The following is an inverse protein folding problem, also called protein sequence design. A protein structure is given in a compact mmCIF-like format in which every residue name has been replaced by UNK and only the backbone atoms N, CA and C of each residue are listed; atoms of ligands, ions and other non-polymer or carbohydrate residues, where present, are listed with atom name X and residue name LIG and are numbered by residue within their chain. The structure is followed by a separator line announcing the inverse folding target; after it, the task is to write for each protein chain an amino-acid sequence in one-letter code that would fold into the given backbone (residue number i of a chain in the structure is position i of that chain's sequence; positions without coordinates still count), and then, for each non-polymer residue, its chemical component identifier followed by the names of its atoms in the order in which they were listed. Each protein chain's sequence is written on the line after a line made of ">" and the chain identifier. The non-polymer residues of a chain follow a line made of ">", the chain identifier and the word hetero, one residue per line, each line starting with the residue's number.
data_IF_396197033205
#
_entry.id   IF_396197033205
#
_cell.length_a   1.000
_cell.length_b   1.000
_cell.length_c   1.000
_cell.angle_alpha   90.00
_cell.angle_beta   90.00
_cell.angle_gamma   90.00
#
_symmetry.space_group_name_H-M   'P 1'
#
loop_
_entity.id
_entity.type
_entity.pdbx_description
1 polymer ?
#
# COMPACT_ATOMS: atom_id res chain seq x y z
N UNK A 1 -10.43 -9.37 -6.57
CA UNK A 1 -9.10 -9.68 -6.66
C UNK A 1 -8.69 -8.20 -6.44
N UNK A 2 -7.27 -8.16 -5.52
CA UNK A 2 -6.71 -6.59 -5.25
C UNK A 2 -5.59 -6.40 -6.53
N UNK A 3 -5.65 -4.88 -6.76
CA UNK A 3 -5.10 -4.57 -7.77
C UNK A 3 -3.26 -4.94 -7.67
N UNK A 4 -2.13 -4.61 -8.61
CA UNK A 4 -0.68 -5.68 -8.46
C UNK A 4 -0.36 -3.83 -7.76
N UNK A 5 -0.64 -2.73 -8.21
CA UNK A 5 -0.13 -1.64 -7.75
C UNK A 5 -1.44 -0.56 -6.86
N UNK A 6 -0.84 -0.28 -5.75
CA UNK A 6 -0.87 0.68 -4.70
C UNK A 6 -0.48 1.70 -4.56
N UNK A 7 -1.17 2.78 -4.76
CA UNK A 7 -0.31 4.61 -4.48
C UNK A 7 -0.67 4.85 -3.19
N UNK A 8 0.56 5.47 -2.39
CA UNK A 8 0.34 5.33 -1.04
C UNK A 8 0.76 6.92 -1.52
N UNK A 9 -0.44 7.78 -0.79
CA UNK A 9 -0.49 9.40 -1.07
C UNK A 9 1.03 9.90 -0.75
N UNK A 10 1.16 11.42 -1.12
CA UNK A 10 2.28 11.74 -0.27
C UNK A 10 1.02 13.55 -0.62
N UNK A 11 1.65 14.65 0.41
CA UNK A 11 1.83 16.00 0.60
C UNK A 11 1.94 16.21 1.94
N UNK A 12 1.88 18.18 1.67
CA UNK A 12 1.81 18.52 2.96
C UNK A 12 0.68 19.35 3.38
N UNK A 13 -0.06 19.31 2.37
CA UNK A 13 -1.55 19.94 3.01
C UNK A 13 -2.74 19.40 2.03
N UNK A 14 -4.25 19.32 2.94
CA UNK A 14 -4.64 18.70 2.33
C UNK A 14 -5.37 18.61 1.09
N UNK A 15 -4.78 19.96 0.21
CA UNK A 15 -4.89 20.23 -0.93
C UNK A 15 -3.80 19.30 -1.89
N UNK A 16 -2.72 19.31 -1.00
CA UNK A 16 -1.68 18.37 -2.36
C UNK A 16 -1.89 17.01 -1.82
N UNK A 17 -2.45 16.19 -0.87
CA UNK A 17 -3.23 15.22 -0.43
C UNK A 17 -4.02 14.83 -2.01
N UNK A 18 -4.88 15.76 -1.87
CA UNK A 18 -6.36 15.58 -2.82
C UNK A 18 -5.48 15.70 -4.20
N UNK A 19 -4.95 16.69 -4.72
CA UNK A 19 -4.64 17.44 -5.74
C UNK A 19 -3.57 15.99 -6.54
N UNK A 20 -2.53 15.25 -5.18
CA UNK A 20 -2.04 14.20 -6.03
C UNK A 20 -3.04 12.53 -5.68
N UNK A 21 -3.96 12.63 -5.19
CA UNK A 21 -4.74 10.80 -5.34
C UNK A 21 -5.91 11.61 -6.47
N UNK A 22 -6.12 12.53 -6.87
CA UNK A 22 -7.45 12.25 -7.94
C UNK A 22 -5.87 12.14 -9.04
N UNK A 23 -5.22 13.03 -9.21
CA UNK A 23 -4.08 13.37 -10.81
C UNK A 23 -3.47 11.49 -10.90
N UNK A 24 -3.45 11.06 -10.29
CA UNK A 24 -3.49 9.36 -9.85
C UNK A 24 -4.26 8.67 -10.31
N UNK A 25 -5.68 9.00 -9.70
CA UNK A 25 -6.21 8.04 -10.50
C UNK A 25 -7.00 8.42 -11.81
N UNK A 26 -6.68 9.40 -12.32
CA UNK A 26 -7.42 9.84 -13.81
C UNK A 26 -6.25 9.39 -14.70
N UNK A 27 -4.93 8.72 -13.70
CA UNK A 27 -4.46 8.47 -14.57
C UNK A 27 -4.63 6.02 -14.49
N UNK A 28 -5.01 6.62 -14.18
CA UNK A 28 -5.69 4.88 -13.89
C UNK A 28 -5.61 4.12 -12.98
N UNK A 29 -4.80 4.60 -11.65
CA UNK A 29 -4.71 3.81 -10.73
C UNK A 29 -5.74 3.16 -9.79
N UNK A 30 -5.73 2.25 -9.45
CA UNK A 30 -6.99 1.33 -8.91
C UNK A 30 -7.17 1.05 -7.01
N UNK A 31 -5.91 1.55 -6.37
CA UNK A 31 -6.26 1.82 -5.41
C UNK A 31 -5.28 2.15 -4.27
N UNK A 32 -5.82 3.34 -3.45
CA UNK A 32 -5.19 4.71 -2.89
C UNK A 32 -4.85 4.20 -1.09
N UNK A 33 -3.67 4.35 -0.78
CA UNK A 33 -3.59 3.97 0.56
C UNK A 33 -3.26 5.70 0.83
N UNK A 34 -4.53 6.57 1.54
CA UNK A 34 -4.07 8.03 2.25
C UNK A 34 -3.51 7.82 3.52
N UNK A 35 -1.92 8.64 3.07
CA UNK A 35 -1.08 8.60 4.26
C UNK A 35 -1.00 10.26 4.11
N UNK A 36 -1.60 10.99 5.45
CA UNK A 36 -1.37 12.23 5.61
C UNK A 36 -1.36 12.36 7.53
N UNK A 37 0.20 12.39 7.47
CA UNK A 37 0.54 12.37 8.85
C UNK A 37 0.65 13.80 9.36
N UNK A 38 0.60 13.97 10.55
CA UNK A 38 0.61 15.26 11.36
C UNK A 38 -0.62 16.58 11.19
N UNK A 39 -1.54 15.74 10.74
CA UNK A 39 -2.62 16.21 10.11
C UNK A 39 -3.95 16.24 11.70
N UNK A 40 -4.77 17.17 12.10
CA UNK A 40 -5.79 17.74 13.04
C UNK A 40 -7.03 16.24 12.45
N UNK A 41 -6.99 15.47 13.07
CA UNK A 41 -8.23 14.71 13.52
C UNK A 41 -9.36 14.95 12.28
N UNK A 42 -9.41 16.10 12.19
CA UNK A 42 -10.62 17.01 12.33
C UNK A 42 -10.82 17.05 10.62
N UNK A 43 -10.06 17.43 10.43
CA UNK A 43 -9.09 17.82 8.75
C UNK A 43 -9.37 16.89 8.28
N UNK A 44 -8.39 15.46 8.46
CA UNK A 44 -8.03 14.05 8.21
C UNK A 44 -9.42 13.25 7.53
N UNK A 45 -11.03 13.59 8.66
CA UNK A 45 -12.01 12.84 8.44
C UNK A 45 -12.42 13.93 7.38
N UNK A 46 -12.12 15.31 7.24
CA UNK A 46 -12.72 15.97 6.15
C UNK A 46 -12.46 15.31 4.44
N UNK A 47 -10.71 15.03 4.84
CA UNK A 47 -9.95 14.95 3.45
C UNK A 47 -10.42 13.09 3.21
N UNK A 48 -11.35 12.40 4.13
CA UNK A 48 -10.92 11.07 3.78
C UNK A 48 -12.76 10.92 3.25
N UNK A 49 -13.11 11.79 3.33
CA UNK A 49 -14.79 11.93 2.88
C UNK A 49 -14.87 12.38 1.27
N UNK A 50 -13.88 13.21 1.30
CA UNK A 50 -14.00 13.74 -0.36
C UNK A 50 -12.98 13.14 -0.50
N UNK A 51 -11.87 12.00 -0.43
CA UNK A 51 -10.99 11.24 -1.45
C UNK A 51 -11.75 10.09 -1.47
N UNK A 52 -13.16 9.64 -0.36
CA UNK A 52 -13.98 8.51 -0.31
C UNK A 52 -14.60 8.40 -2.01
N UNK A 53 -15.43 10.07 -2.11
CA UNK A 53 -16.11 10.34 -3.12
C UNK A 53 -15.98 10.53 -3.90
N UNK A 54 -14.64 10.76 -4.07
CA UNK A 54 -13.53 10.80 -5.78
C UNK A 54 -12.89 9.37 -5.83
N UNK A 55 -12.61 8.51 -5.14
CA UNK A 55 -12.57 6.58 -5.42
C UNK A 55 -13.60 5.94 -5.84
N UNK A 56 -14.93 6.41 -5.22
CA UNK A 56 -16.45 6.12 -5.77
C UNK A 56 -16.47 6.16 -7.03
N UNK A 57 -15.97 7.49 -8.08
CA UNK A 57 -16.32 8.03 -9.31
C UNK A 57 -14.96 6.78 -10.44
N UNK A 58 -14.19 6.77 -9.38
CA UNK A 58 -13.34 5.71 -10.16
C UNK A 58 -13.21 4.40 -9.84
N UNK A 59 -13.88 4.21 -9.47
CA UNK A 59 -14.14 1.77 -8.97
C UNK A 59 -12.72 1.81 -8.33
N UNK A 60 -12.30 2.40 -7.43
CA UNK A 60 -11.04 2.36 -6.85
C UNK A 60 -11.47 2.26 -5.51
N UNK A 61 -10.30 1.53 -4.98
CA UNK A 61 -9.97 1.01 -3.48
C UNK A 61 -9.46 2.10 -2.67
N UNK A 62 -10.13 2.49 -1.60
CA UNK A 62 -9.40 3.70 -0.54
C UNK A 62 -9.44 2.82 0.98
N UNK A 63 -8.14 3.07 1.18
CA UNK A 63 -7.26 2.44 2.28
C UNK A 63 -7.03 3.85 3.04
N UNK A 64 -7.48 3.64 4.64
CA UNK A 64 -6.02 4.83 5.00
C UNK A 64 -5.15 4.42 5.92
N UNK A 65 -4.15 4.73 6.77
CA UNK A 65 -2.78 4.39 7.17
C UNK A 65 -3.15 4.40 8.39
N UNK A 66 -2.54 3.79 9.48
CA UNK A 66 -2.48 3.76 10.98
C UNK A 66 -4.29 4.24 11.64
N UNK A 67 -5.30 4.97 10.86
CA UNK A 67 -6.28 5.54 11.44
C UNK A 67 -7.71 4.47 11.45
N UNK A 68 -7.69 3.50 12.36
CA UNK A 68 -8.63 3.12 12.53
C UNK A 68 -10.29 3.52 12.55
N UNK A 69 -10.29 4.17 13.40
CA UNK A 69 -11.58 5.19 14.47
C UNK A 69 -11.48 6.05 12.45
N UNK A 70 -11.11 6.40 12.08
CA UNK A 70 -11.38 7.09 10.75
C UNK A 70 -12.03 6.23 9.84
N UNK A 71 -10.98 5.37 9.27
CA UNK A 71 -11.66 4.47 8.13
C UNK A 71 -12.78 3.61 8.75
N UNK A 72 -13.53 3.67 10.15
CA UNK A 72 -14.90 3.09 10.88
C UNK A 72 -15.78 4.20 10.92
N UNK A 73 -15.19 5.73 11.12
CA UNK A 73 -16.63 6.65 10.62
C UNK A 73 -16.87 7.20 9.28
N UNK A 74 -15.74 7.09 8.57
CA UNK A 74 -15.81 7.50 7.26
C UNK A 74 -16.63 6.39 6.31
N UNK A 75 -16.61 5.11 6.61
CA UNK A 75 -16.73 4.11 6.07
C UNK A 75 -16.08 3.47 5.16
N UNK A 76 -14.90 3.57 4.98
CA UNK A 76 -13.80 3.35 3.88
C UNK A 76 -13.42 1.58 3.40
N UNK A 77 -12.78 1.73 2.72
CA UNK A 77 -12.70 0.12 2.26
C UNK A 77 -11.98 -0.53 3.85
N UNK A 78 -11.08 0.44 4.10
CA UNK A 78 -10.22 -0.15 5.42
C UNK A 78 -8.98 0.34 5.52
N UNK A 79 -8.11 -0.38 6.52
CA UNK A 79 -6.77 0.84 6.86
C UNK A 79 -5.57 -0.19 6.73
N UNK A 80 -4.42 0.76 6.84
CA UNK A 80 -2.53 -0.27 6.51
C UNK A 80 -2.12 0.47 7.87
N UNK A 81 -1.77 -0.66 8.58
CA UNK A 81 -1.29 -0.92 10.00
C UNK A 81 0.33 -1.18 9.97
N UNK A 82 1.13 -0.22 10.67
CA UNK A 82 2.19 -0.22 11.00
C UNK A 82 2.62 -1.31 12.02
N UNK A 83 3.79 -1.75 12.60
CA UNK A 83 3.99 -2.70 13.54
C UNK A 83 3.85 -1.97 14.71
N UNK A 84 3.70 -1.07 15.10
CA UNK A 84 3.89 -0.37 16.26
C UNK A 84 2.23 0.36 16.35
N UNK A 85 1.34 0.33 15.37
CA UNK A 85 -0.11 0.91 15.16
C UNK A 85 -1.29 -0.14 16.13
N UNK A 86 -2.32 -0.12 15.75
CA UNK A 86 -3.17 -0.73 16.15
C UNK A 86 -2.59 -1.97 15.98
N UNK A 87 -3.06 -3.17 17.32
CA UNK A 87 -3.17 -4.43 16.57
C UNK A 87 -3.88 -4.84 15.58
N UNK A 88 -3.55 -5.70 14.62
CA UNK A 88 -4.99 -6.05 13.75
C UNK A 88 -5.98 -6.73 14.12
N UNK A 89 -5.81 -7.90 15.00
CA UNK A 89 -6.99 -8.51 15.87
C UNK A 89 -7.94 -7.39 16.46
N UNK A 90 -7.57 -6.37 17.42
CA UNK A 90 -8.82 -4.77 17.59
C UNK A 90 -8.81 -4.11 16.36
N UNK A 91 -8.27 -3.97 15.68
CA UNK A 91 -8.72 -3.41 14.11
C UNK A 91 -10.09 -3.87 13.18
N UNK A 92 -9.67 -5.69 13.47
CA UNK A 92 -10.69 -6.04 13.09
C UNK A 92 -12.05 -6.55 13.78
N UNK A 93 -11.98 -6.47 15.01
CA UNK A 93 -13.09 -6.23 15.60
C UNK A 93 -14.27 -4.98 15.79
N UNK A 94 -13.15 -3.57 15.69
CA UNK A 94 -13.24 -2.60 15.00
C UNK A 94 -14.13 -1.94 14.25
N UNK A 95 -13.81 -2.98 12.74
CA UNK A 95 -13.73 -2.70 11.36
C UNK A 95 -14.98 -3.53 11.05
N UNK A 96 -15.37 -4.89 11.76
CA UNK A 96 -16.00 -6.20 11.16
C UNK A 96 -15.03 -6.72 9.55
N UNK A 97 -15.36 -7.68 9.08
CA UNK A 97 -15.09 -8.85 8.64
C UNK A 97 -14.63 -8.22 6.92
N UNK A 98 -15.43 -7.52 6.48
CA UNK A 98 -15.60 -7.12 5.24
C UNK A 98 -14.48 -6.08 5.11
N UNK A 99 -13.95 -5.39 5.94
CA UNK A 99 -12.82 -3.90 5.54
C UNK A 99 -11.61 -4.95 5.58
N UNK A 100 -10.92 -4.33 4.69
CA UNK A 100 -9.56 -4.65 4.55
C UNK A 100 -8.69 -4.11 5.30
N UNK A 101 -7.77 -5.35 6.07
CA UNK A 101 -6.60 -4.35 7.04
C UNK A 101 -5.61 -5.12 6.05
N UNK A 102 -4.53 -4.37 5.60
CA UNK A 102 -3.24 -4.43 5.65
C UNK A 102 -2.13 -4.11 6.90
N UNK A 103 -1.46 -4.85 6.83
CA UNK A 103 0.10 -4.78 7.71
C UNK A 103 1.08 -4.75 7.37
N UNK A 104 2.19 -3.54 7.85
CA UNK A 104 3.76 -3.42 7.69
C UNK A 104 4.52 -4.48 7.83
N UNK A 105 5.33 -5.22 7.23
CA UNK A 105 6.42 -6.17 7.84
C UNK A 105 7.69 -5.59 7.43
N UNK A 106 8.92 -6.09 8.18
CA UNK A 106 10.25 -5.62 8.07
C UNK A 106 10.88 -6.73 8.25
N UNK A 107 10.84 -8.05 8.71
CA UNK A 107 10.99 -9.57 9.07
C UNK A 107 10.04 -10.46 8.45
N UNK A 108 10.92 -11.84 8.46
CA UNK A 108 9.96 -13.47 8.30
C UNK A 108 9.20 -13.22 9.19
N UNK A 109 9.56 -12.90 10.26
CA UNK A 109 8.87 -12.75 11.93
C UNK A 109 7.35 -12.00 12.19
N UNK A 110 7.53 -10.93 11.57
CA UNK A 110 6.51 -9.86 11.21
C UNK A 110 5.51 -10.45 10.18
N UNK A 111 6.00 -10.94 8.58
CA UNK A 111 5.21 -11.55 7.44
C UNK A 111 4.36 -12.60 8.26
N UNK A 112 5.05 -13.64 9.32
CA UNK A 112 4.31 -15.05 9.83
C UNK A 112 3.23 -14.24 10.82
N UNK A 113 3.71 -13.22 11.67
CA UNK A 113 2.60 -12.55 12.63
C UNK A 113 1.45 -11.83 11.84
N UNK A 114 1.48 -11.27 10.89
CA UNK A 114 0.49 -10.47 10.22
C UNK A 114 -0.45 -11.78 9.08
N UNK A 115 0.20 -12.73 8.90
CA UNK A 115 -0.82 -13.62 8.14
C UNK A 115 -1.54 -14.30 9.62
N UNK A 116 -0.64 -14.74 10.67
CA UNK A 116 -1.67 -15.09 12.04
C UNK A 116 -2.60 -14.34 12.65
N UNK A 117 -2.29 -13.19 12.58
CA UNK A 117 -3.71 -11.71 12.82
C UNK A 117 -4.92 -11.87 11.89
N UNK A 118 -4.57 -12.71 10.80
CA UNK A 118 -6.21 -11.91 9.67
C UNK A 118 -5.57 -11.11 8.71
N UNK A 119 -4.24 -10.68 8.73
CA UNK A 119 -4.17 -9.36 7.46
C UNK A 119 -4.75 -9.99 6.11
N UNK A 120 -5.15 -8.76 5.29
CA UNK A 120 -5.81 -9.49 4.13
C UNK A 120 -4.81 -9.19 2.90
N UNK A 121 -3.78 -8.20 3.45
CA UNK A 121 -2.60 -8.04 2.57
C UNK A 121 -1.30 -7.83 3.86
N UNK A 122 -0.13 -7.72 3.38
CA UNK A 122 1.09 -7.41 4.25
C UNK A 122 2.11 -6.48 3.08
N UNK A 123 2.64 -5.15 3.51
CA UNK A 123 3.26 -4.65 3.16
C UNK A 123 4.80 -4.93 3.48
N UNK A 124 5.62 -5.60 2.87
CA UNK A 124 7.03 -6.15 2.97
C UNK A 124 8.13 -4.82 2.27
N UNK A 125 8.93 -4.44 3.33
CA UNK A 125 10.13 -3.21 3.26
C UNK A 125 10.91 -2.93 4.51
N UNK A 126 11.50 -2.08 3.99
CA UNK A 126 12.01 -0.96 2.46
C UNK A 126 12.57 -2.11 1.90
N UNK A 127 12.27 -1.66 0.63
CA UNK A 127 13.15 -2.30 -0.48
C UNK A 127 14.38 -1.96 -0.58
N UNK A 128 14.23 -0.26 -0.43
CA UNK A 128 15.45 0.56 -0.46
C UNK A 128 15.45 1.98 0.27
N UNK A 129 16.14 2.50 1.08
CA UNK A 129 16.34 3.73 1.16
C UNK A 129 15.23 4.68 1.06
N UNK A 130 14.62 5.31 1.81
CA UNK A 130 13.52 6.09 1.59
C UNK A 130 13.81 7.63 1.88
N UNK A 131 13.18 8.89 2.07
CA UNK A 131 12.75 10.17 2.53
C UNK A 131 11.25 9.92 3.01
N UNK A 132 10.84 8.83 2.42
CA UNK A 132 9.09 9.16 3.26
C UNK A 132 8.40 8.78 4.09
N UNK A 133 9.29 8.24 4.90
CA UNK A 133 8.72 7.71 6.36
C UNK A 133 10.71 8.11 7.16
N UNK A 134 9.82 8.83 8.19
CA UNK A 134 11.17 9.34 9.39
C UNK A 134 11.30 8.09 9.73
N UNK A 135 11.20 7.09 10.40
CA UNK A 135 11.56 6.11 10.75
C UNK A 135 11.59 4.83 10.11
N UNK A 136 13.15 4.70 9.18
CA UNK A 136 12.96 3.82 8.28
C UNK A 136 13.35 2.18 9.04
N UNK A 137 12.87 1.68 8.92
CA UNK A 137 13.48 -0.70 9.82
C UNK A 137 15.01 -0.55 8.88
N UNK A 138 15.63 -1.37 9.00
CA UNK A 138 16.95 -1.80 8.01
C UNK A 138 16.81 -2.32 6.55
N UNK A 139 16.86 -1.50 5.57
CA UNK A 139 16.91 -2.41 4.12
C UNK A 139 16.79 -3.37 3.80
N UNK A 140 15.49 -3.91 3.41
CA UNK A 140 15.84 -6.16 3.05
C UNK A 140 16.08 -5.59 1.62
N UNK A 141 15.89 -4.85 0.76
CA UNK A 141 16.91 -5.15 -0.59
C UNK A 141 16.24 -6.06 -1.12
N UNK A 142 16.14 -6.29 -2.76
CA UNK A 142 16.25 -7.20 -3.31
C UNK A 142 16.11 -8.89 -2.51
N UNK A 143 17.33 -9.19 -1.98
CA UNK A 143 17.79 -10.76 -1.37
C UNK A 143 17.19 -10.90 -0.20
N UNK A 144 16.80 -9.91 0.60
CA UNK A 144 16.13 -9.87 2.02
C UNK A 144 14.40 -10.09 1.20
N UNK A 145 13.80 -9.97 0.42
CA UNK A 145 12.35 -9.76 -0.25
C UNK A 145 12.19 -11.67 -0.54
N UNK A 146 13.35 -11.71 -1.04
CA UNK A 146 13.73 -13.13 -2.34
C UNK A 146 13.90 -14.13 -1.35
N UNK A 147 14.71 -14.38 0.25
CA UNK A 147 14.73 -14.71 1.46
C UNK A 147 13.60 -15.15 1.84
N UNK A 148 12.61 -14.20 2.56
CA UNK A 148 11.20 -14.41 3.23
C UNK A 148 10.70 -14.63 2.24
N UNK A 149 10.23 -14.43 0.72
CA UNK A 149 9.08 -15.23 0.26
C UNK A 149 9.67 -16.68 -0.24
N UNK A 150 11.03 -17.27 -0.32
CA UNK A 150 11.24 -18.27 -0.60
C UNK A 150 10.81 -19.52 0.45
N UNK A 151 10.80 -18.58 2.15
CA UNK A 151 10.43 -19.47 3.21
C UNK A 151 9.15 -19.68 3.29
N UNK A 152 7.90 -18.65 2.69
CA UNK A 152 6.73 -19.34 2.97
C UNK A 152 6.00 -20.25 2.25
N UNK A 153 5.13 -20.96 2.66
CA UNK A 153 4.31 -22.03 2.09
C UNK A 153 3.76 -21.56 1.36
N UNK A 154 2.99 -22.66 0.14
CA UNK A 154 2.03 -22.49 -0.41
C UNK A 154 0.63 -21.59 0.37
N UNK A 155 0.61 -22.21 1.44
CA UNK A 155 -1.13 -21.16 2.04
C UNK A 155 -0.90 -20.12 2.41
N UNK A 156 0.46 -19.86 2.75
CA UNK A 156 1.12 -18.43 3.16
C UNK A 156 0.77 -17.54 2.42
N UNK A 157 1.24 -17.85 0.87
CA UNK A 157 1.61 -16.94 0.13
C UNK A 157 0.27 -16.57 -0.41
N UNK A 158 -1.19 -16.99 0.07
CA UNK A 158 -2.50 -16.92 -0.37
C UNK A 158 -2.91 -15.19 0.37
N UNK A 159 -2.20 -14.89 1.31
CA UNK A 159 -2.46 -13.41 2.01
C UNK A 159 -0.94 -13.00 0.99
N UNK A 160 -1.57 -11.76 -0.30
CA UNK A 160 -1.16 -10.85 -0.93
C UNK A 160 0.20 -10.26 -0.26
N UNK A 161 1.39 -10.15 -0.59
CA UNK A 161 2.72 -9.79 -0.24
C UNK A 161 2.68 -8.57 -1.33
N UNK A 162 3.12 -7.29 -0.70
CA UNK A 162 3.26 -5.94 -1.78
C UNK A 162 4.81 -5.66 -1.61
N UNK A 163 5.15 -5.74 -1.86
CA UNK A 163 7.28 -4.66 -1.92
C UNK A 163 7.20 -3.51 -1.74
N UNK A 164 7.20 -2.43 -0.87
CA UNK A 164 7.42 -1.10 -0.69
C UNK A 164 8.61 -0.42 -0.45
N UNK A 165 8.48 0.44 -0.67
CA UNK A 165 10.29 1.74 -0.29
C UNK A 165 11.40 2.06 -1.28
N UNK A 166 11.20 2.94 -1.39
CA UNK A 166 12.60 3.31 -2.57
C UNK A 166 12.54 2.64 -3.95
N UNK A 167 11.09 1.81 -4.48
CA UNK A 167 10.95 1.23 -5.76
C UNK A 167 11.51 1.90 -7.32
N UNK A 168 11.81 1.96 -7.99
CA UNK A 168 12.15 2.21 -9.52
C UNK A 168 11.12 1.27 -10.59
N UNK A 169 10.91 1.86 -11.65
CA UNK A 169 10.23 1.24 -12.99
C UNK A 169 11.28 0.15 -13.08
N UNK A 170 12.87 0.00 -13.33
CA UNK A 170 13.92 -1.11 -13.10
C UNK A 170 13.42 -2.25 -11.94
N UNK A 171 12.77 -2.16 -11.21
CA UNK A 171 13.10 -2.89 -10.19
C UNK A 171 12.54 -3.71 -10.11
N UNK A 172 11.22 -3.54 -10.84
CA UNK A 172 9.68 -4.42 -11.03
C UNK A 172 9.68 -5.84 -11.31
N UNK A 173 10.80 -5.98 -12.06
CA UNK A 173 10.47 -7.17 -13.23
C UNK A 173 11.40 -8.19 -12.02
N UNK A 174 12.71 -7.70 -11.17
CA UNK A 174 12.91 -8.45 -10.19
C UNK A 174 12.57 -8.86 -9.00
N UNK A 175 11.35 -8.01 -8.22
CA UNK A 175 10.71 -7.99 -7.55
C UNK A 175 9.59 -8.78 -7.49
N UNK A 176 8.87 -8.81 -9.00
CA UNK A 176 7.68 -9.76 -9.18
C UNK A 176 8.75 -11.07 -8.85
N UNK A 177 9.55 -11.74 -9.47
CA UNK A 177 10.82 -12.61 -9.55
C UNK A 177 10.69 -12.97 -8.14
N UNK A 178 10.76 -12.40 -7.05
CA UNK A 178 10.50 -12.89 -5.43
C UNK A 178 8.96 -13.88 -5.53
N UNK A 179 8.33 -13.87 -6.23
CA UNK A 179 6.48 -14.02 -5.89
C UNK A 179 6.28 -12.92 -5.07
N UNK A 180 6.57 -11.77 -5.21
CA UNK A 180 5.50 -10.54 -4.36
C UNK A 180 4.47 -10.91 -5.19
N UNK A 181 3.04 -10.43 -4.52
CA UNK A 181 1.93 -10.22 -5.33
C UNK A 181 1.70 -9.21 -6.36
N UNK A 182 2.60 -7.86 -5.87
CA UNK A 182 2.16 -6.26 -6.53
C UNK A 182 3.53 -5.54 -5.48
N UNK A 183 3.30 -4.39 -5.55
CA UNK A 183 4.05 -2.95 -5.49
C UNK A 183 3.03 -1.90 -4.89
N UNK A 184 3.88 -1.56 -3.36
CA UNK A 184 2.95 -0.28 -3.03
C UNK A 184 3.94 1.11 -3.25
N UNK A 185 3.69 2.08 -4.17
CA UNK A 185 4.38 2.90 -4.38
C UNK A 185 3.99 4.26 -4.16
N UNK A 186 4.94 5.39 -3.63
CA UNK A 186 4.75 6.56 -3.07
C UNK A 186 5.46 7.69 -4.21
N UNK A 187 6.70 8.33 -3.87
CA UNK A 187 7.06 8.55 -4.45
C UNK A 187 7.81 9.17 -5.78
N UNK A 188 7.87 7.65 -6.68
CA UNK A 188 7.67 7.46 -8.27
C UNK A 188 6.33 8.02 -8.82
N UNK A 189 5.39 7.99 -8.49
CA UNK A 189 4.34 8.26 -8.99
C UNK A 189 3.94 9.53 -8.46
N UNK A 190 4.12 10.12 -7.10
CA UNK A 190 3.68 11.68 -6.70
C UNK A 190 4.71 12.65 -7.51
N UNK A 191 5.82 12.23 -8.02
CA UNK A 191 7.26 13.29 -8.28
C UNK A 191 7.27 13.33 -9.71
N UNK A 192 6.27 12.46 -9.98
CA UNK A 192 6.44 11.99 -11.86
C UNK A 192 5.59 13.23 -12.19
N UNK A 193 6.15 13.96 -13.66
CA UNK A 193 5.57 14.43 -14.51
C UNK A 193 4.77 14.71 -14.97
N UNK A 194 4.58 13.03 -15.82
CA UNK A 194 3.95 12.81 -16.55
C UNK A 194 2.86 11.34 -15.61
N UNK A 195 2.16 11.56 -14.87
CA UNK A 195 1.97 10.39 -13.76
C UNK A 195 0.83 9.53 -14.68
N UNK A 196 0.45 9.67 -15.88
CA UNK A 196 -0.46 8.84 -16.80
C UNK A 196 0.80 7.55 -17.54
N UNK A 197 1.93 8.49 -17.99
CA UNK A 197 2.80 7.17 -18.26
C UNK A 197 3.30 6.79 -17.74
N UNK A 198 3.64 7.08 -16.37
CA UNK A 198 4.05 6.05 -14.54
C UNK A 198 3.24 5.48 -14.56
N UNK A 199 2.33 5.46 -14.44
CA UNK A 199 1.40 4.32 -13.96
C UNK A 199 1.09 3.23 -15.08
N UNK A 200 0.57 3.27 -16.66
CA UNK A 200 0.68 2.70 -17.99
C UNK A 200 2.39 1.96 -17.81
N UNK A 201 3.06 2.07 -18.00
CA UNK A 201 4.57 1.93 -17.71
C UNK A 201 4.34 0.70 -16.06
N UNK A 202 3.73 0.96 -14.84
CA UNK A 202 3.57 0.48 -13.92
C UNK A 202 2.91 -0.98 -14.19
N UNK A 203 1.69 -0.77 -15.14
CA UNK A 203 0.53 -1.52 -15.13
C UNK A 203 1.17 -2.61 -15.56
N UNK A 204 1.68 -1.88 -17.38
CA UNK A 204 2.44 -3.27 -17.84
C UNK A 204 3.52 -3.95 -17.55
N UNK A 205 4.28 -3.48 -16.73
CA UNK A 205 5.23 -4.27 -15.97
C UNK A 205 4.47 -5.21 -14.87
N UNK A 206 3.35 -4.78 -14.35
CA UNK A 206 3.07 -5.67 -13.37
C UNK A 206 1.69 -6.73 -13.97
N UNK A 207 1.12 -6.61 -14.80
CA UNK A 207 0.17 -7.39 -16.04
C UNK A 207 0.72 -8.09 -16.86
N UNK A 208 1.97 -7.94 -17.60
CA UNK A 208 1.94 -8.00 -18.76
C UNK A 208 3.25 -9.52 -18.86
N UNK A 209 3.88 -9.35 -17.41
CA UNK A 209 4.70 -10.31 -17.12
C UNK A 209 4.13 -11.65 -17.34
N UNK A 210 2.88 -11.52 -17.25
CA UNK A 210 2.48 -13.39 -16.88
C UNK A 210 2.29 -14.26 -18.24
N UNK A 211 3.05 -13.74 -19.06
CA UNK A 211 3.25 -14.24 -20.19
C UNK A 211 4.16 -14.93 -20.90
N UNK A 212 5.47 -15.33 -19.95
CA UNK A 212 6.06 -16.04 -20.51
C UNK A 212 6.86 -17.83 -19.76
N UNK A 213 5.90 -18.50 -20.00
CA UNK A 213 5.87 -20.10 -19.75
C UNK A 213 7.04 -20.80 -20.55
#
# INVERSE_FOLDING_TARGET
>A
MYSKLQYISQGSTPEEQFYNINSTLDAGCKWIQLRFKNCEKKQLINLTEKIKKLCSLYNSTLIINDNVDIAKIVDIHGVHLGLKDMPVRTAREILGEDKIIGGTANTLIDVLTRINEGCNYIGIGPYRFTTTKEKLSPVLGLDGINRIMNTLTIEQRNVPVYAIGGIKHGDIDDILKTGVYGVAISGLITLSNNKKETIEILNSLLYETSTTI
#
